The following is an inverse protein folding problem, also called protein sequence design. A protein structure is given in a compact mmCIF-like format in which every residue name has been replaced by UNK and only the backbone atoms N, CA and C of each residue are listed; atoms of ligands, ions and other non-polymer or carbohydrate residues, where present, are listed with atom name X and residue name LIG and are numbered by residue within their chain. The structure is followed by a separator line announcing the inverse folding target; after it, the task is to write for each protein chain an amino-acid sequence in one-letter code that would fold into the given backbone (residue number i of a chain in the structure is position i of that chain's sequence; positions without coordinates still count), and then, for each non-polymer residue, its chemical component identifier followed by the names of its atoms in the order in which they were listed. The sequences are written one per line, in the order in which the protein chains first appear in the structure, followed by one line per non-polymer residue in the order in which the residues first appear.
data_IF_936692401202
#
_entry.id   IF_936692401202
#
_cell.length_a   1.000
_cell.length_b   1.000
_cell.length_c   1.000
_cell.angle_alpha   90.00
_cell.angle_beta   90.00
_cell.angle_gamma   90.00
#
_symmetry.space_group_name_H-M   'P 1'
#
loop_
_entity.id
_entity.type
_entity.pdbx_description
1 polymer ?
#
# COMPACT_ATOMS: atom_id res chain seq x y z
N UNK A 1 5.48 -8.55 -8.86
CA UNK A 1 4.16 -9.25 -9.12
C UNK A 1 3.81 -8.61 -10.18
N UNK A 2 3.35 -8.61 -11.43
CA UNK A 2 2.48 -7.92 -12.21
C UNK A 2 1.62 -8.95 -13.71
N UNK A 3 0.37 -9.26 -13.00
CA UNK A 3 -0.31 -10.20 -14.48
C UNK A 3 -0.05 -9.75 -15.58
N UNK A 4 -0.09 -8.14 -15.59
CA UNK A 4 -0.93 -7.82 -17.33
C UNK A 4 0.49 -7.90 -17.51
N UNK A 5 0.50 -7.82 -19.32
CA UNK A 5 1.52 -7.15 -19.84
C UNK A 5 1.94 -5.47 -19.96
N UNK A 6 2.97 -5.13 -19.68
CA UNK A 6 3.35 -4.02 -19.81
C UNK A 6 4.95 -3.98 -20.08
N UNK A 7 5.12 -4.31 -21.35
CA UNK A 7 6.33 -3.96 -22.00
C UNK A 7 7.61 -3.51 -21.59
N UNK A 8 7.27 -1.77 -21.06
CA UNK A 8 8.45 -1.47 -20.09
C UNK A 8 8.93 -1.62 -19.44
N UNK A 9 8.28 -3.07 -18.72
CA UNK A 9 8.75 -2.91 -17.27
C UNK A 9 10.07 -3.82 -17.42
N UNK A 10 9.80 -5.08 -18.59
CA UNK A 10 11.13 -5.85 -18.67
C UNK A 10 12.43 -4.59 -19.08
N UNK A 11 12.17 -3.68 -19.03
CA UNK A 11 13.22 -2.88 -19.66
C UNK A 11 13.79 -2.20 -18.46
N UNK A 12 13.47 -2.38 -17.46
CA UNK A 12 13.81 -2.06 -16.25
C UNK A 12 14.96 -2.79 -15.26
N UNK A 13 15.18 -3.99 -15.73
CA UNK A 13 15.92 -4.55 -15.33
C UNK A 13 15.38 -5.31 -14.11
N UNK A 14 13.98 -5.00 -13.50
CA UNK A 14 13.52 -5.43 -12.63
C UNK A 14 13.15 -6.62 -12.55
N UNK A 15 13.07 -7.63 -11.64
CA UNK A 15 12.77 -9.63 -12.05
C UNK A 15 11.00 -9.08 -11.65
N UNK A 16 10.44 -9.63 -12.90
CA UNK A 16 9.29 -9.53 -12.63
C UNK A 16 8.50 -11.17 -12.47
N UNK A 17 7.44 -11.18 -11.59
CA UNK A 17 6.37 -12.18 -11.61
C UNK A 17 5.16 -12.28 -12.64
N UNK A 18 4.87 -12.67 -13.65
CA UNK A 18 3.47 -12.74 -14.30
C UNK A 18 2.44 -13.68 -13.84
N UNK A 19 2.22 -13.76 -12.47
CA UNK A 19 1.18 -14.38 -11.92
C UNK A 19 0.75 -13.72 -11.11
N UNK A 20 -0.72 -13.68 -11.05
CA UNK A 20 -1.43 -12.57 -10.06
C UNK A 20 -1.02 -13.26 -8.77
N UNK A 21 -1.04 -12.90 -7.91
CA UNK A 21 -0.76 -12.49 -6.23
C UNK A 21 -1.71 -13.49 -5.57
N UNK A 22 -3.06 -13.61 -5.97
CA UNK A 22 -4.01 -14.45 -5.48
C UNK A 22 -3.11 -16.42 -5.99
N UNK A 23 -2.85 -16.10 -6.79
CA UNK A 23 -2.10 -18.01 -7.11
C UNK A 23 -0.91 -18.03 -6.66
N UNK A 24 -0.18 -16.97 -5.97
CA UNK A 24 0.99 -17.35 -5.49
C UNK A 24 0.96 -18.15 -4.06
N UNK A 25 2.20 -19.08 -3.82
CA UNK A 25 2.44 -19.67 -2.75
C UNK A 25 2.70 -18.88 -1.72
N UNK A 26 2.66 -18.61 -0.69
CA UNK A 26 2.78 -18.21 0.64
C UNK A 26 4.33 -18.00 0.68
N UNK A 27 4.73 -18.74 0.64
CA UNK A 27 6.48 -19.50 0.68
C UNK A 27 7.24 -18.48 -0.25
N UNK A 28 6.40 -17.86 -1.63
CA UNK A 28 6.91 -16.92 -2.23
C UNK A 28 7.65 -15.39 -1.12
N UNK A 29 6.75 -14.93 -0.09
CA UNK A 29 6.92 -14.16 0.44
C UNK A 29 8.34 -14.10 1.49
N UNK A 30 8.34 -15.56 2.19
CA UNK A 30 9.44 -15.74 2.85
C UNK A 30 10.30 -15.41 2.50
N UNK A 31 10.82 -14.78 1.38
CA UNK A 31 12.36 -14.40 1.21
C UNK A 31 12.62 -12.75 1.65
N UNK A 32 11.14 -12.49 2.52
CA UNK A 32 11.09 -10.72 2.74
C UNK A 32 11.88 -10.99 4.11
N UNK A 33 12.88 -10.21 4.34
CA UNK A 33 13.45 -9.71 5.68
C UNK A 33 13.80 -8.65 6.07
N UNK A 34 13.66 -8.51 7.61
CA UNK A 34 13.67 -7.33 8.24
C UNK A 34 14.47 -6.09 7.58
N UNK A 35 13.25 -5.00 7.20
CA UNK A 35 13.27 -3.49 6.70
C UNK A 35 13.91 -3.99 5.17
N UNK A 36 13.29 -4.79 4.73
CA UNK A 36 12.67 -5.05 3.17
C UNK A 36 11.21 -4.23 3.28
N UNK A 37 10.96 -4.00 2.53
CA UNK A 37 9.51 -3.42 2.08
C UNK A 37 8.73 -4.52 0.66
N UNK A 38 7.54 -4.63 1.58
CA UNK A 38 6.70 -5.14 0.94
C UNK A 38 5.53 -3.94 0.19
N UNK A 39 5.51 -3.30 -1.11
CA UNK A 39 4.88 -2.82 -1.70
C UNK A 39 3.60 -2.94 -2.34
N UNK A 40 2.23 -3.38 -1.79
CA UNK A 40 0.88 -3.46 -2.05
C UNK A 40 0.50 -1.96 -2.85
N UNK A 41 -0.26 -2.14 -3.82
CA UNK A 41 -0.61 -0.96 -5.40
C UNK A 41 -1.44 -2.17 -6.31
N UNK A 42 -2.15 -2.68 -5.71
CA UNK A 42 -3.25 -3.62 -6.41
C UNK A 42 -4.94 -3.01 -6.77
N UNK A 43 -5.70 -4.02 -7.05
CA UNK A 43 -6.89 -3.20 -7.42
C UNK A 43 -7.17 -2.34 -6.71
N UNK A 44 -7.00 -2.02 -5.14
CA UNK A 44 -8.00 -1.46 -4.27
C UNK A 44 -9.17 -2.06 -4.24
N UNK A 45 -9.92 -3.10 -4.47
CA UNK A 45 -11.37 -3.66 -4.23
C UNK A 45 -11.20 -4.91 -3.58
N UNK A 46 -12.42 -5.03 -2.50
CA UNK A 46 -12.40 -6.19 -1.58
C UNK A 46 -13.71 -6.85 -2.78
N UNK A 47 -13.00 -8.06 -2.78
CA UNK A 47 -13.91 -9.03 -3.81
C UNK A 47 -13.78 -10.12 -3.47
N UNK A 48 -14.39 -11.02 -3.56
CA UNK A 48 -14.43 -12.67 -3.50
C UNK A 48 -13.05 -12.69 -4.16
N UNK A 49 -12.21 -13.66 -4.02
CA UNK A 49 -10.88 -14.28 -4.21
C UNK A 49 -9.85 -13.05 -4.80
N UNK A 50 -10.63 -11.87 -4.31
CA UNK A 50 -9.18 -11.03 -4.74
C UNK A 50 -8.00 -11.02 -4.55
N UNK A 51 -7.04 -9.99 -4.93
CA UNK A 51 -5.64 -9.22 -4.28
C UNK A 51 -5.52 -8.67 -2.80
N UNK A 52 -7.24 -7.89 -2.33
CA UNK A 52 -6.86 -7.31 -1.43
C UNK A 52 -7.08 -7.34 -0.62
N UNK A 53 -8.31 -9.33 -0.33
CA UNK A 53 -8.34 -10.14 0.32
C UNK A 53 -7.01 -11.20 0.60
N UNK A 54 -6.39 -11.75 -0.07
CA UNK A 54 -4.99 -12.19 0.19
C UNK A 54 -4.35 -12.27 0.36
N UNK A 55 -3.88 -10.46 0.11
CA UNK A 55 -2.58 -9.73 0.68
C UNK A 55 -3.17 -9.46 2.11
N UNK A 56 -4.22 -9.29 2.73
CA UNK A 56 -4.64 -8.54 4.21
C UNK A 56 -5.87 -9.91 4.58
N UNK A 57 -5.80 -11.15 4.41
CA UNK A 57 -5.77 -12.16 5.06
C UNK A 57 -4.30 -13.11 5.05
N UNK A 58 -3.76 -12.83 3.78
CA UNK A 58 -3.08 -14.01 4.09
C UNK A 58 -1.34 -13.44 4.04
N UNK A 59 -1.06 -12.54 3.11
CA UNK A 59 0.25 -12.41 2.98
C UNK A 59 0.96 -11.31 4.29
N UNK A 60 0.39 -10.30 4.46
CA UNK A 60 0.47 -9.36 5.08
C UNK A 60 0.87 -9.91 6.93
N UNK A 61 -0.30 -10.87 7.06
CA UNK A 61 -0.13 -11.59 8.09
C UNK A 61 1.12 -12.52 8.29
N UNK A 62 1.48 -12.71 7.61
CA UNK A 62 2.67 -13.75 7.32
C UNK A 62 3.63 -13.48 7.54
N UNK A 63 4.51 -12.11 7.04
CA UNK A 63 5.70 -11.54 6.77
C UNK A 63 6.35 -11.64 8.04
N UNK A 64 7.38 -11.85 7.93
CA UNK A 64 8.18 -11.66 9.39
C UNK A 64 8.68 -10.33 9.84
N UNK A 65 9.07 -10.50 11.31
CA UNK A 65 9.46 -9.39 11.72
C UNK A 65 10.17 -8.31 11.64
N UNK A 66 9.97 -6.84 11.55
CA UNK A 66 10.68 -5.96 11.05
C UNK A 66 10.49 -5.64 9.34
N UNK A 67 9.96 -6.61 8.98
CA UNK A 67 9.27 -6.04 7.30
C UNK A 67 7.99 -5.18 7.23
N UNK A 68 8.50 -4.33 7.09
CA UNK A 68 7.66 -2.75 6.40
C UNK A 68 7.01 -3.17 4.98
N UNK A 69 5.86 -2.64 5.41
CA UNK A 69 4.34 -2.69 4.47
C UNK A 69 4.05 -1.78 4.03
N UNK A 70 4.29 -0.99 2.30
CA UNK A 70 3.78 0.02 2.30
C UNK A 70 2.64 -0.38 1.37
N UNK A 71 1.37 0.59 1.92
CA UNK A 71 -0.21 0.25 0.91
C UNK A 71 -0.28 2.02 0.15
N UNK A 72 -0.54 1.40 -0.88
CA UNK A 72 -0.43 2.74 -2.59
C UNK A 72 -2.01 3.59 -2.22
N UNK A 73 -2.40 4.60 -2.69
CA UNK A 73 -3.59 5.01 -2.72
C UNK A 73 -4.17 5.02 -1.06
N UNK A 74 -3.86 5.22 -0.39
CA UNK A 74 -4.12 4.98 1.40
C UNK A 74 -4.42 6.71 1.95
N UNK A 75 -5.64 6.86 2.39
CA UNK A 75 -5.45 8.39 2.70
C UNK A 75 -5.53 8.67 4.35
N UNK A 76 -5.87 7.17 4.74
CA UNK A 76 -6.35 7.39 6.67
C UNK A 76 -5.47 8.27 7.32
N UNK A 77 -6.02 9.14 8.20
CA UNK A 77 -7.61 9.11 8.86
C UNK A 77 -8.46 9.99 8.06
N UNK A 78 -8.14 10.38 6.74
CA UNK A 78 -9.43 10.70 5.80
C UNK A 78 -9.66 9.89 4.96
N UNK A 79 -11.08 10.31 4.49
CA UNK A 79 -11.47 9.09 3.45
C UNK A 79 -11.06 9.33 2.03
N UNK A 80 -11.14 8.54 0.90
CA UNK A 80 -10.44 8.63 0.08
C UNK A 80 -11.26 10.10 -0.95
N UNK A 81 -10.26 10.39 -1.74
CA UNK A 81 -10.76 12.08 -1.82
C UNK A 81 -12.11 12.10 -2.92
N UNK A 82 -13.16 12.84 -2.63
CA UNK A 82 -14.96 13.10 -2.83
C UNK A 82 -14.83 12.74 -4.92
N UNK A 83 -13.72 13.40 -5.63
CA UNK A 83 -13.63 13.03 -6.77
C UNK A 83 -13.58 12.02 -7.50
N UNK A 84 -12.65 11.45 -6.66
CA UNK A 84 -12.32 9.98 -7.24
C UNK A 84 -13.73 9.25 -7.00
N UNK A 85 -14.36 9.30 -6.26
CA UNK A 85 -15.87 8.33 -6.06
C UNK A 85 -17.00 9.19 -6.99
N UNK A 86 -17.06 10.35 -7.11
CA UNK A 86 -18.00 11.39 -7.75
C UNK A 86 -18.02 11.41 -9.26
N UNK A 87 -16.47 11.31 -9.63
CA UNK A 87 -16.68 11.62 -10.99
C UNK A 87 -15.54 10.63 -11.87
N UNK A 88 -14.70 10.34 -11.41
CA UNK A 88 -13.74 8.86 -11.52
C UNK A 88 -14.69 7.17 -11.59
N UNK A 89 -15.39 7.40 -10.51
CA UNK A 89 -15.90 6.18 -9.82
C UNK A 89 -15.07 5.38 -9.46
N UNK A 90 -13.76 5.67 -8.83
CA UNK A 90 -13.25 4.93 -8.33
C UNK A 90 -13.80 4.14 -6.82
N UNK A 91 -14.62 2.84 -6.99
CA UNK A 91 -15.53 2.27 -6.06
C UNK A 91 -14.75 1.38 -4.72
N UNK A 92 -13.19 2.16 -4.49
CA UNK A 92 -12.23 1.20 -3.94
C UNK A 92 -12.50 1.47 -2.55
N UNK A 93 -12.31 0.56 -1.95
CA UNK A 93 -12.41 0.25 -0.24
C UNK A 93 -11.51 -0.59 0.15
N UNK A 94 -10.38 -1.05 -0.12
CA UNK A 94 -9.21 -1.22 0.67
C UNK A 94 -8.47 -0.73 1.72
N UNK A 95 -8.91 0.43 1.99
CA UNK A 95 -7.90 1.25 3.25
C UNK A 95 -9.06 0.89 4.35
N UNK A 96 -10.30 0.56 4.20
CA UNK A 96 -11.47 0.05 5.16
C UNK A 96 -11.32 -0.90 5.82
N UNK A 97 -10.83 -2.24 5.26
CA UNK A 97 -9.91 -3.54 4.88
C UNK A 97 -8.38 -3.14 6.00
N UNK A 98 -7.71 -2.26 5.66
CA UNK A 98 -6.42 -2.39 6.41
C UNK A 98 -6.72 -1.38 7.51
N UNK A 99 -7.90 -0.57 8.08
CA UNK A 99 -7.92 0.18 9.04
C UNK A 99 -8.27 -0.90 10.13
N UNK A 100 -9.30 -1.89 9.47
CA UNK A 100 -9.67 -3.13 10.56
C UNK A 100 -9.07 -3.89 10.92
N UNK A 101 -7.87 -4.43 9.56
CA UNK A 101 -6.89 -5.01 10.06
C UNK A 101 -5.68 -4.12 11.38
N UNK A 102 -5.39 -3.38 11.05
CA UNK A 102 -4.55 -2.72 12.44
C UNK A 102 -5.11 -1.99 13.23
N UNK A 103 -6.94 -2.43 13.30
CA UNK A 103 -7.31 -2.04 14.75
C UNK A 103 -7.58 -3.50 15.66
N UNK A 104 -6.77 -2.79 16.91
CA UNK A 104 -6.20 -3.59 17.97
C UNK A 104 -5.47 -4.64 17.64
N UNK A 105 -4.50 -4.89 16.20
CA UNK A 105 -3.57 -5.81 16.23
C UNK A 105 -2.10 -4.89 16.42
N UNK A 106 -1.63 -5.62 17.83
CA UNK A 106 -0.81 -5.18 18.49
C UNK A 106 0.66 -5.99 17.62
N UNK A 107 0.62 -6.69 16.78
CA UNK A 107 1.53 -7.27 15.90
C UNK A 107 2.33 -6.27 14.84
N UNK A 108 1.80 -4.80 14.76
CA UNK A 108 2.28 -3.85 13.55
C UNK A 108 2.24 -2.76 14.10
N UNK A 109 3.03 -2.05 13.82
CA UNK A 109 3.09 -0.51 14.54
C UNK A 109 2.97 0.42 13.03
N UNK A 110 2.67 1.15 12.78
CA UNK A 110 2.34 2.64 11.47
C UNK A 110 3.68 3.26 12.04
N UNK A 111 4.39 3.66 10.91
CA UNK A 111 5.39 4.15 10.51
C UNK A 111 4.77 5.79 10.05
N UNK A 112 4.02 5.74 9.13
CA UNK A 112 3.90 7.03 8.61
C UNK A 112 2.63 6.89 7.42
N UNK A 113 1.63 7.73 7.56
CA UNK A 113 0.93 8.16 7.36
C UNK A 113 0.94 9.56 5.79
N UNK A 114 1.36 8.93 4.61
CA UNK A 114 2.04 10.28 4.36
C UNK A 114 0.65 11.41 4.18
N UNK A 115 -0.49 11.19 3.64
CA UNK A 115 -1.68 12.33 3.72
C UNK A 115 -1.91 12.84 4.73
N UNK A 116 -1.94 12.46 5.81
CA UNK A 116 -2.15 12.72 7.38
C UNK A 116 -1.22 13.85 7.36
N UNK A 117 0.33 13.44 7.32
CA UNK A 117 1.56 14.44 7.49
C UNK A 117 1.37 15.32 6.86
N UNK A 118 0.87 15.52 5.09
CA UNK A 118 0.67 16.60 4.18
C UNK A 118 -0.34 17.33 4.89
N UNK A 119 -1.37 16.62 5.02
CA UNK A 119 -2.41 18.00 6.10
C UNK A 119 -2.43 18.29 7.16
N UNK A 120 -1.33 18.07 8.05
CA UNK A 120 -1.58 18.59 9.42
C UNK A 120 0.27 19.06 9.70
N UNK A 121 1.15 18.20 8.89
CA UNK A 121 2.33 18.52 9.40
C UNK A 121 2.82 19.20 8.35
N UNK A 122 2.74 19.94 7.21
CA UNK A 122 2.88 20.25 5.55
C UNK A 122 4.30 20.31 6.06
N UNK A 123 4.76 21.71 6.87
CA UNK A 123 6.59 22.34 6.86
C UNK A 123 7.17 20.69 7.14
N UNK A 124 6.80 20.02 8.32
CA UNK A 124 7.30 18.69 8.29
C UNK A 124 7.83 18.08 7.44
N UNK A 125 6.58 17.85 6.61
CA UNK A 125 6.52 16.98 5.53
C UNK A 125 7.15 17.46 4.32
N UNK A 126 7.29 18.53 3.61
CA UNK A 126 8.01 19.51 2.87
C UNK A 126 9.64 19.26 3.03
N UNK A 127 10.26 19.63 4.62
CA UNK A 127 11.27 19.22 5.26
C UNK A 127 11.78 18.02 4.42
N UNK A 128 10.84 17.17 4.76
CA UNK A 128 11.36 15.00 4.35
C UNK A 128 11.37 15.21 3.20
N UNK A 129 10.48 15.75 2.45
CA UNK A 129 10.31 15.65 0.67
C UNK A 129 9.95 16.75 0.01
N UNK A 130 10.75 17.43 -0.38
CA UNK A 130 11.06 18.56 -1.12
C UNK A 130 10.13 18.94 -2.27
N UNK A 131 10.25 17.96 -2.83
CA UNK A 131 9.02 17.80 -4.06
C UNK A 131 7.77 17.97 -3.88
N UNK A 132 7.48 18.03 -2.62
CA UNK A 132 6.01 18.30 -2.56
C UNK A 132 5.68 20.05 -2.34
N UNK A 133 6.81 20.61 -1.86
CA UNK A 133 6.51 22.07 -2.45
C UNK A 133 6.45 22.34 -3.64
N UNK A 134 6.85 21.76 -4.65
CA UNK A 134 6.72 21.86 -6.17
C UNK A 134 5.28 21.05 -6.75
N UNK A 135 4.30 20.38 -5.70
CA UNK A 135 3.33 19.62 -6.09
C UNK A 135 2.29 19.82 -5.38
N UNK A 136 2.06 20.68 -4.54
CA UNK A 136 1.38 21.73 -3.06
C UNK A 136 0.16 20.75 -3.42
N UNK A 137 -0.53 20.72 -4.64
CA UNK A 137 -2.02 19.76 -4.93
C UNK A 137 -2.04 18.46 -5.23
N UNK A 138 -1.24 17.22 -4.90
CA UNK A 138 -1.12 16.44 -4.81
C UNK A 138 -1.61 16.18 -3.69
N UNK A 139 -2.36 14.50 -3.72
CA UNK A 139 -2.51 14.09 -2.55
C UNK A 139 -2.07 12.99 -2.42
N UNK A 140 -0.58 13.11 -2.02
CA UNK A 140 -0.20 11.29 -1.21
C UNK A 140 -0.53 10.24 -0.43
N UNK A 141 -1.13 9.77 -1.56
CA UNK A 141 -1.49 8.21 -0.81
C UNK A 141 -0.92 7.24 -0.50
N UNK A 142 -0.15 7.27 0.21
CA UNK A 142 0.93 6.40 0.90
C UNK A 142 1.09 5.79 2.52
N UNK A 143 0.24 4.59 2.88
CA UNK A 143 0.43 4.28 4.17
C UNK A 143 1.44 3.25 4.66
N UNK A 144 2.21 3.37 5.66
CA UNK A 144 3.33 2.51 5.69
C UNK A 144 3.01 1.95 7.23
N UNK A 145 3.74 0.38 7.70
CA UNK A 145 3.54 0.31 8.84
C UNK A 145 4.35 -0.87 8.81
N UNK A 146 4.86 -1.89 10.10
CA UNK A 146 5.79 -2.57 10.14
C UNK A 146 5.38 -3.63 10.64
N UNK A 147 5.94 -5.21 10.80
CA UNK A 147 5.63 -6.05 11.79
C UNK A 147 6.70 -5.85 12.53
N UNK A 148 6.13 -5.94 13.90
CA UNK A 148 6.60 -5.67 14.95
C UNK A 148 7.08 -7.48 15.75
#
# INVERSE_FOLDING_TARGET
IEPYEMPWLERTGVAVVRERVEDLDLAFFDALDANDILFIDSSHVIRPWGDVLREFHQIVPSVKSGVIVHVHDIFTPYDYPETWLRQDRRLWNEQYLMESFLCYNSQFKVICANHWLKQERFDEFVAACPMTAEHPVAKPGGFWFQRI
#
